data_IF_475303912470
#
_entry.id   IF_475303912470
#
_cell.length_a   1.000
_cell.length_b   1.000
_cell.length_c   1.000
_cell.angle_alpha   90.00
_cell.angle_beta   90.00
_cell.angle_gamma   90.00
#
_symmetry.space_group_name_H-M   'P 1'
#
loop_
_entity.id
_entity.type
_entity.pdbx_description
1 polymer ?
#
# COMPACT_ATOMS: atom_id res chain seq x y z
N UNK A 1 -4.95 12.54 -8.19
CA UNK A 1 -5.68 11.41 -7.83
C UNK A 1 -6.34 11.24 -6.24
N UNK A 2 -5.43 12.26 -5.60
CA UNK A 2 -5.99 12.83 -4.28
C UNK A 2 -7.31 13.33 -4.18
N UNK A 3 -8.34 13.70 -5.30
CA UNK A 3 -9.58 13.95 -5.02
C UNK A 3 -10.34 12.93 -4.70
N UNK A 4 -10.23 11.73 -5.72
CA UNK A 4 -10.87 10.42 -5.42
C UNK A 4 -10.78 9.78 -4.37
N UNK A 5 -9.75 10.04 -3.72
CA UNK A 5 -9.26 8.77 -2.68
C UNK A 5 -9.97 9.21 -1.22
N UNK A 6 -10.92 7.89 -0.63
CA UNK A 6 -11.92 8.53 0.47
C UNK A 6 -10.89 9.24 1.74
N UNK A 7 -10.13 8.27 1.94
CA UNK A 7 -9.32 7.86 3.61
C UNK A 7 -7.57 8.46 3.16
N UNK A 8 -7.56 9.62 3.54
CA UNK A 8 -5.77 9.99 3.13
C UNK A 8 -5.18 9.87 4.67
N UNK A 9 -3.87 9.06 5.22
CA UNK A 9 -3.48 9.83 6.32
C UNK A 9 -2.43 9.91 6.06
N UNK A 10 -1.20 10.60 6.48
CA UNK A 10 -0.19 10.51 7.41
C UNK A 10 0.47 9.35 7.84
N UNK A 11 1.44 8.68 7.70
CA UNK A 11 1.98 7.21 8.87
C UNK A 11 3.34 7.26 8.43
N UNK A 12 3.92 6.68 9.39
CA UNK A 12 4.98 6.36 9.63
C UNK A 12 5.44 4.71 9.54
N UNK A 13 6.64 4.54 8.50
CA UNK A 13 6.48 2.86 8.13
C UNK A 13 6.94 2.20 9.41
N UNK A 14 6.78 1.65 10.70
CA UNK A 14 7.17 0.89 11.17
C UNK A 14 7.86 -0.32 10.87
N UNK A 15 7.26 -1.04 10.43
CA UNK A 15 7.88 -2.46 9.42
C UNK A 15 7.55 -2.64 8.06
N UNK A 16 8.35 -2.84 7.44
CA UNK A 16 8.28 -4.04 5.88
C UNK A 16 8.12 -4.93 6.15
N UNK A 17 7.74 -6.15 5.71
CA UNK A 17 8.17 -7.48 5.51
C UNK A 17 7.79 -7.86 4.05
N UNK A 18 8.59 -8.52 2.93
CA UNK A 18 8.07 -8.94 1.82
C UNK A 18 8.33 -10.55 1.77
N UNK A 19 7.80 -11.27 1.89
CA UNK A 19 8.20 -13.35 2.05
C UNK A 19 6.75 -13.50 1.77
N UNK A 20 6.98 -14.92 1.65
CA UNK A 20 5.93 -15.55 1.03
C UNK A 20 4.58 -15.30 2.25
N UNK A 21 3.42 -15.48 1.11
CA UNK A 21 2.35 -15.26 2.14
C UNK A 21 1.62 -16.04 2.72
N UNK A 22 1.80 -17.51 2.72
CA UNK A 22 1.81 -18.92 2.94
C UNK A 22 0.37 -19.18 2.06
N UNK A 23 -0.30 -17.92 0.75
CA UNK A 23 -1.48 -18.62 0.37
C UNK A 23 -1.43 -19.65 -0.62
N UNK A 24 -1.72 -20.37 -0.90
CA UNK A 24 -1.94 -21.50 -1.50
C UNK A 24 -2.84 -21.21 -2.77
N UNK A 25 -2.35 -20.87 -3.94
CA UNK A 25 -2.97 -20.12 -5.14
C UNK A 25 -2.58 -21.22 -6.21
N UNK A 26 -3.62 -21.34 -7.14
CA UNK A 26 -3.62 -22.29 -8.01
C UNK A 26 -3.33 -21.43 -9.21
N UNK A 27 -3.45 -20.14 -9.55
CA UNK A 27 -2.76 -19.99 -10.96
C UNK A 27 -0.97 -19.55 -10.34
N UNK A 28 -0.94 -18.97 -11.68
CA UNK A 28 0.35 -18.45 -11.57
C UNK A 28 0.63 -17.07 -10.96
N UNK A 29 -0.49 -16.56 -9.55
CA UNK A 29 -0.15 -15.83 -8.90
C UNK A 29 0.99 -15.49 -8.24
N UNK A 30 1.43 -14.06 -7.83
CA UNK A 30 2.67 -14.23 -7.20
C UNK A 30 2.61 -14.16 -5.88
N UNK A 31 3.56 -15.51 -5.26
CA UNK A 31 3.26 -15.95 -3.62
C UNK A 31 3.80 -14.48 -2.60
N UNK A 32 4.47 -14.33 -3.20
CA UNK A 32 5.33 -13.44 -2.43
C UNK A 32 4.23 -11.89 -2.26
N UNK A 33 3.90 -11.76 -0.68
CA UNK A 33 3.53 -10.31 -0.45
C UNK A 33 4.21 -9.72 0.42
N UNK A 34 3.91 -7.83 0.61
CA UNK A 34 4.30 -7.10 0.76
C UNK A 34 3.50 -6.78 2.62
N UNK A 35 4.11 -6.65 3.51
CA UNK A 35 3.43 -6.47 4.61
C UNK A 35 4.22 -4.92 5.24
N UNK A 36 3.13 -3.72 5.09
CA UNK A 36 3.44 -2.58 5.98
C UNK A 36 2.86 -2.51 7.42
N UNK A 37 3.55 -2.36 8.20
CA UNK A 37 2.84 -1.51 9.31
C UNK A 37 3.07 -0.49 9.48
N UNK A 38 2.16 0.39 9.70
CA UNK A 38 2.04 1.47 9.95
C UNK A 38 1.49 2.21 11.02
N UNK A 39 2.19 3.46 11.47
CA UNK A 39 1.47 4.73 12.53
C UNK A 39 0.82 5.33 12.21
N UNK A 40 0.16 5.61 12.64
CA UNK A 40 -0.98 6.81 12.56
C UNK A 40 -0.98 8.36 12.64
N UNK A 41 -0.13 8.78 12.30
CA UNK A 41 0.54 9.96 12.59
C UNK A 41 -0.69 11.01 12.70
N UNK A 42 -1.69 11.37 11.33
CA UNK A 42 -2.58 11.97 11.49
C UNK A 42 -3.74 11.86 9.77
N UNK A 43 -4.87 11.78 10.04
CA UNK A 43 -5.43 11.86 9.53
C UNK A 43 -5.80 13.29 7.91
N UNK A 44 -5.75 13.35 6.97
CA UNK A 44 -5.26 14.36 5.99
C UNK A 44 -6.70 14.20 5.16
N UNK A 45 -7.65 13.51 5.25
CA UNK A 45 -8.42 12.85 4.91
C UNK A 45 -9.58 12.03 5.24
N UNK A 46 -11.13 12.35 5.22
CA UNK A 46 -11.64 10.92 5.16
C UNK A 46 -12.01 10.83 7.14
N UNK A 47 -12.08 9.19 7.08
CA UNK A 47 -12.54 9.48 9.01
C UNK A 47 -11.85 7.68 9.11
N UNK A 48 -10.44 8.08 10.21
CA UNK A 48 -10.11 6.79 10.62
C UNK A 48 -9.74 6.95 11.74
N UNK A 49 -10.23 6.40 12.72
CA UNK A 49 -10.26 5.87 14.14
C UNK A 49 -8.95 5.03 14.96
N UNK A 50 -7.95 4.37 13.88
CA UNK A 50 -7.08 3.58 14.92
C UNK A 50 -5.77 4.58 14.80
N UNK A 51 -4.93 4.02 15.66
CA UNK A 51 -4.10 4.49 15.76
C UNK A 51 -2.72 3.78 14.63
N UNK A 52 -2.96 2.80 14.27
CA UNK A 52 -2.48 1.56 13.53
C UNK A 52 -3.04 1.17 12.49
N UNK A 53 -2.51 0.64 11.31
CA UNK A 53 -3.19 0.44 10.27
C UNK A 53 -1.92 -0.85 9.39
N UNK A 54 -2.53 -2.05 9.07
CA UNK A 54 -1.43 -2.86 8.12
C UNK A 54 -2.06 -2.95 6.83
N UNK A 55 -1.32 -2.43 6.16
CA UNK A 55 -1.48 -2.58 4.51
C UNK A 55 -0.63 -3.58 3.76
N UNK A 56 -1.19 -4.26 3.08
CA UNK A 56 -1.25 -6.04 2.43
C UNK A 56 -0.70 -5.28 0.75
N UNK A 57 0.22 -6.11 0.36
CA UNK A 57 -0.14 -6.25 -1.29
C UNK A 57 0.96 -7.22 -1.84
N UNK A 58 0.74 -7.64 -3.16
CA UNK A 58 1.73 -8.49 -3.58
C UNK A 58 2.99 -7.77 -4.06
N UNK A 59 3.94 -8.14 -4.08
CA UNK A 59 5.33 -7.77 -4.21
C UNK A 59 5.53 -7.95 -5.94
N UNK A 60 4.52 -7.20 -6.54
CA UNK A 60 4.52 -7.29 -8.04
C UNK A 60 4.96 -6.02 -8.40
N UNK A 61 5.86 -5.59 -9.45
CA UNK A 61 5.71 -4.20 -10.30
C UNK A 61 4.91 -3.85 -11.04
N UNK A 62 4.69 -2.70 -11.18
CA UNK A 62 5.08 -1.42 -10.56
C UNK A 62 4.51 -1.00 -9.42
N UNK A 63 4.74 -0.46 -8.36
CA UNK A 63 4.48 -0.07 -7.09
C UNK A 63 5.47 0.53 -6.20
N UNK A 64 4.73 1.19 -4.85
CA UNK A 64 5.97 1.93 -4.20
C UNK A 64 6.75 1.27 -3.63
N UNK A 65 7.23 0.30 -3.92
CA UNK A 65 7.79 -0.66 -2.99
C UNK A 65 9.08 -0.41 -2.70
N UNK A 66 9.93 0.30 -3.98
CA UNK A 66 11.25 0.85 -3.49
C UNK A 66 11.21 1.90 -2.41
N UNK A 67 10.39 3.21 -2.48
CA UNK A 67 10.08 4.25 -1.53
C UNK A 67 9.60 3.57 -0.30
N UNK A 68 9.19 2.74 -0.49
CA UNK A 68 8.40 1.78 1.30
C UNK A 68 9.53 0.99 2.01
N UNK A 69 10.58 0.33 0.95
CA UNK A 69 11.89 -0.14 1.65
C UNK A 69 12.46 1.39 2.35
N UNK A 70 12.69 2.58 1.30
CA UNK A 70 13.39 3.46 1.53
C UNK A 70 13.13 3.98 3.31
N UNK A 71 11.70 4.11 2.93
CA UNK A 71 10.84 4.67 4.05
C UNK A 71 10.88 3.76 5.61
N UNK A 72 11.59 2.27 5.33
CA UNK A 72 11.81 1.68 6.50
C UNK A 72 13.01 1.93 6.79
N UNK A 73 13.97 1.85 5.93
CA UNK A 73 15.14 2.22 6.53
C UNK A 73 15.24 3.27 6.93
N UNK A 74 14.44 4.60 7.09
CA UNK A 74 14.81 5.60 7.62
C UNK A 74 13.94 6.35 8.96
N UNK A 75 12.67 5.03 9.16
CA UNK A 75 12.59 5.22 10.48
C UNK A 75 13.23 5.60 11.70
N UNK A 76 12.74 6.58 12.10
CA UNK A 76 13.02 7.35 13.47
C UNK A 76 14.14 8.19 13.23
N UNK A 77 14.49 8.19 11.73
CA UNK A 77 15.10 9.59 11.77
C UNK A 77 14.80 11.03 12.00
N UNK A 78 14.09 11.32 11.43
CA UNK A 78 12.70 13.02 12.21
C UNK A 78 11.67 12.68 11.54
N UNK A 79 10.59 13.42 12.23
CA UNK A 79 9.15 13.39 11.88
C UNK A 79 8.98 13.59 10.37
N UNK A 80 9.92 14.39 9.92
CA UNK A 80 9.80 15.09 8.13
C UNK A 80 9.90 14.40 7.33
N UNK A 81 10.79 13.38 7.69
CA UNK A 81 11.49 12.61 6.59
C UNK A 81 11.16 11.52 7.11
N UNK A 82 10.71 10.63 8.02
CA UNK A 82 9.80 9.57 8.16
C UNK A 82 8.58 9.56 8.11
N UNK A 83 7.86 9.91 7.61
CA UNK A 83 6.55 10.08 7.14
C UNK A 83 5.97 10.09 5.80
N UNK A 84 5.08 9.81 5.54
CA UNK A 84 4.28 10.24 4.26
C UNK A 84 3.40 9.67 3.93
N UNK A 85 2.43 10.33 2.79
CA UNK A 85 0.96 10.52 3.11
C UNK A 85 0.53 9.41 2.17
N UNK A 86 -0.63 8.30 2.14
CA UNK A 86 -1.57 7.40 1.62
C UNK A 86 -2.49 7.48 1.74
N UNK A 87 -3.11 6.95 0.46
CA UNK A 87 -4.57 6.59 0.39
C UNK A 87 -4.82 4.88 1.61
N UNK A 88 -5.81 4.98 2.48
CA UNK A 88 -6.07 3.77 3.24
C UNK A 88 -7.71 3.27 2.59
N UNK A 89 -7.75 2.81 1.36
CA UNK A 89 -8.77 2.35 1.23
C UNK A 89 -9.25 0.86 1.53
N UNK A 90 -9.72 0.54 2.12
CA UNK A 90 -10.46 -0.75 2.74
C UNK A 90 -10.97 -1.37 1.74
N UNK A 91 -10.64 -2.85 1.49
CA UNK A 91 -11.55 -3.58 0.42
C UNK A 91 -11.77 -4.52 1.97
N UNK A 92 -13.27 -4.58 1.96
CA UNK A 92 -13.98 -5.79 2.45
C UNK A 92 -13.82 -7.15 2.12
N UNK A 93 -13.54 -7.94 2.52
CA UNK A 93 -13.43 -9.90 2.66
C UNK A 93 -15.07 -10.23 2.57
N UNK A 94 -15.37 -9.50 3.57
CA UNK A 94 -16.72 -10.10 4.30
C UNK A 94 -17.27 -9.27 5.20
N UNK A 95 -18.41 -9.29 5.97
CA UNK A 95 -18.45 -8.02 7.13
C UNK A 95 -17.77 -8.45 8.41
N UNK A 96 -16.86 -9.12 8.51
CA UNK A 96 -16.40 -9.24 10.03
C UNK A 96 -14.76 -9.01 9.28
N UNK A 97 -14.62 -8.79 8.15
CA UNK A 97 -12.76 -9.52 7.59
C UNK A 97 -12.64 -7.92 6.27
N UNK A 98 -11.90 -6.91 6.70
CA UNK A 98 -11.27 -6.42 5.58
C UNK A 98 -9.73 -6.43 5.67
N UNK A 99 -9.06 -5.88 4.61
CA UNK A 99 -7.85 -5.08 4.33
C UNK A 99 -7.82 -4.47 3.59
N UNK A 100 -6.17 -3.73 3.88
CA UNK A 100 -5.57 -2.08 2.96
C UNK A 100 -5.28 -2.75 2.30
N UNK A 101 -5.05 -2.58 0.73
CA UNK A 101 -4.41 -3.37 -0.28
C UNK A 101 -3.46 -2.11 -0.64
N UNK A 102 -2.43 -2.17 -0.36
CA UNK A 102 -1.59 -1.27 -1.36
C UNK A 102 -1.10 -1.22 -2.72
N UNK A 103 -1.91 -2.66 -3.02
CA UNK A 103 -2.16 -2.50 -4.51
C UNK A 103 -2.93 -1.46 -5.30
N UNK A 104 -3.99 -1.10 -4.77
CA UNK A 104 -4.95 -0.39 -4.76
C UNK A 104 -4.80 0.92 -4.67
N UNK A 105 -4.47 1.52 -3.86
CA UNK A 105 -4.14 3.13 -3.00
C UNK A 105 -3.68 3.70 -4.53
N UNK A 106 -4.25 4.60 -4.60
CA UNK A 106 -4.26 5.26 -6.03
C UNK A 106 -3.38 6.74 -5.52
N UNK A 107 -3.14 6.95 -4.18
CA UNK A 107 -2.33 8.15 -3.58
C UNK A 107 -1.57 7.72 -2.77
N UNK A 108 -0.28 8.08 -3.16
CA UNK A 108 1.13 8.31 -2.43
C UNK A 108 2.15 9.45 -2.72
N UNK A 109 1.96 9.42 -0.92
CA UNK A 109 3.19 11.22 -1.13
C UNK A 109 3.75 10.93 -0.75
N UNK A 110 5.66 10.97 -0.89
CA UNK A 110 6.52 10.32 -0.44
C UNK A 110 7.04 11.53 0.44
N UNK A 111 8.13 11.63 0.94
CA UNK A 111 9.31 12.90 1.26
C UNK A 111 9.59 13.35 0.11
N UNK A 112 10.13 14.29 -0.48
CA UNK A 112 10.95 14.82 -2.00
C UNK A 112 12.07 13.79 -1.94
N UNK A 113 13.41 13.91 -1.35
CA UNK A 113 14.50 13.17 -0.87
C UNK A 113 14.02 11.39 -1.14
N UNK A 114 13.11 11.07 -0.64
CA UNK A 114 12.41 9.11 -1.01
C UNK A 114 12.17 9.57 -2.39
N UNK A 115 11.37 10.40 -3.06
CA UNK A 115 11.10 10.71 -4.37
C UNK A 115 12.57 10.67 -5.04
N UNK A 116 13.72 11.21 -4.88
CA UNK A 116 14.29 12.06 -5.72
C UNK A 116 15.31 10.37 -5.99
N UNK A 117 15.56 9.80 -4.69
CA UNK A 117 16.39 8.62 -4.46
C UNK A 117 15.79 6.96 -5.34
N UNK A 118 14.69 7.37 -5.18
CA UNK A 118 13.56 5.63 -5.86
C UNK A 118 12.84 6.38 -6.77
N UNK A 119 13.41 7.87 -7.06
CA UNK A 119 12.46 7.69 -8.80
C UNK A 119 11.41 7.90 -8.77
N UNK A 120 10.46 7.69 -7.34
CA UNK A 120 9.06 7.48 -7.39
C UNK A 120 8.70 9.12 -8.00
N UNK A 121 7.55 8.88 -8.68
CA UNK A 121 6.68 10.23 -9.33
C UNK A 121 5.06 9.94 -8.57
N UNK A 122 4.39 10.73 -8.20
CA UNK A 122 2.89 10.94 -8.39
C UNK A 122 2.29 9.91 -8.79
N UNK A 123 2.83 9.33 -10.09
CA UNK A 123 1.99 8.40 -11.31
C UNK A 123 3.01 7.14 -11.65
N UNK A 124 3.06 6.17 -11.38
CA UNK A 124 4.04 5.36 -11.92
C UNK A 124 2.40 4.44 -12.78
N UNK A 125 2.53 4.52 -14.24
CA UNK A 125 1.69 3.93 -14.79
C UNK A 125 0.38 2.97 -14.83
N UNK A 126 -0.61 3.27 -14.71
CA UNK A 126 -1.46 1.53 -14.24
C UNK A 126 -0.91 0.73 -14.79
N UNK A 127 -0.41 -0.54 -14.27
CA UNK A 127 -0.14 -1.50 -15.06
C UNK A 127 -1.76 -1.94 -15.31
N UNK A 128 -2.21 -1.76 -16.74
CA UNK A 128 -3.39 -2.35 -17.05
C UNK A 128 -3.33 -4.06 -17.64
N UNK A 129 -2.18 -4.32 -16.94
CA UNK A 129 -1.48 -5.89 -16.66
C UNK A 129 -1.92 -6.39 -15.73
N UNK A 130 -2.28 -5.87 -14.36
CA UNK A 130 -2.73 -6.94 -13.52
C UNK A 130 -3.82 -8.10 -14.78
N UNK A 131 -3.47 -9.57 -14.23
CA UNK A 131 -4.65 -10.27 -14.55
C UNK A 131 -6.19 -9.82 -14.78
N UNK A 132 -6.46 -9.74 -15.92
CA UNK A 132 -8.08 -9.39 -15.85
C UNK A 132 -8.69 -10.95 -15.12
N UNK A 133 -8.97 -10.24 -13.90
CA UNK A 133 -9.98 -11.43 -13.54
C UNK A 133 -11.19 -11.61 -14.35
N UNK A 134 -11.22 -12.00 -15.08
CA UNK A 134 -12.46 -12.55 -15.93
C UNK A 134 -13.35 -12.41 -15.06
N UNK A 135 -15.00 -12.11 -14.68
CA UNK A 135 -15.85 -11.98 -14.37
C UNK A 135 -16.84 -13.11 -14.22
N UNK A 136 -16.28 -14.31 -15.04
CA UNK A 136 -16.90 -15.25 -15.59
C UNK A 136 -17.42 -16.48 -14.19
N UNK A 137 -18.66 -16.49 -13.55
CA UNK A 137 -18.85 -17.47 -12.46
C UNK A 137 -18.26 -18.69 -12.64
N UNK A 138 -16.91 -18.83 -11.79
CA UNK A 138 -16.19 -20.33 -12.17
C UNK A 138 -17.59 -21.52 -11.50
N UNK A 139 -18.61 -21.72 -11.74
CA UNK A 139 -19.03 -22.81 -11.68
C UNK A 139 -20.68 -23.40 -12.07
N UNK A 140 -20.59 -24.25 -12.50
CA UNK A 140 -21.84 -25.31 -12.54
C UNK A 140 -22.55 -26.20 -11.42
#
# INVERSE_FOLDING_TARGET
MRRNAQIIVEARLRSLFIGDSGLVVTDKFPNRMIRAELEIKRVIKGTFAEEEAVAIGFAWPPGPYHALTLMAMVYGDSDERDTFELELARYDINENFGIYPLNSCIYYKFPDEVEEQTGWKEDPPRSTNGPLVDSTPLYP
#
